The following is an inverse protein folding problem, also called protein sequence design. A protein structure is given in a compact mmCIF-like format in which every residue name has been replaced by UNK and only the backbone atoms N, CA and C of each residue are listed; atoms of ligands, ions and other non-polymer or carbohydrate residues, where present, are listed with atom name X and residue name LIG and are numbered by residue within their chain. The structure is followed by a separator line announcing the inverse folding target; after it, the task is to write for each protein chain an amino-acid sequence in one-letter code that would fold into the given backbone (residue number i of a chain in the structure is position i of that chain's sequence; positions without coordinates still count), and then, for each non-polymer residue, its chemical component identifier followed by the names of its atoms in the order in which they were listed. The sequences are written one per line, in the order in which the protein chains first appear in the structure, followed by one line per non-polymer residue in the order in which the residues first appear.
data_IF_105986767110
#
_entry.id   IF_105986767110
#
_cell.length_a   1.000
_cell.length_b   1.000
_cell.length_c   1.000
_cell.angle_alpha   90.00
_cell.angle_beta   90.00
_cell.angle_gamma   90.00
#
_symmetry.space_group_name_H-M   'P 1'
#
loop_
_entity.id
_entity.type
_entity.pdbx_description
1 polymer ?
#
# COMPACT_ATOMS: atom_id res chain seq x y z
N UNK A 1 44.99 -44.75 -3.23
CA UNK A 1 45.20 -45.16 -2.15
C UNK A 1 44.72 -45.23 -0.95
N UNK A 2 43.51 -45.82 -0.34
CA UNK A 2 42.76 -45.83 1.12
C UNK A 2 43.90 -46.27 2.30
N UNK A 3 44.02 -45.53 3.67
CA UNK A 3 43.47 -46.44 4.17
C UNK A 3 42.20 -45.55 5.67
N UNK A 4 41.80 -46.37 6.44
CA UNK A 4 40.32 -45.93 6.66
C UNK A 4 40.59 -46.17 8.62
N UNK A 5 40.38 -44.79 9.31
CA UNK A 5 39.42 -45.25 10.36
C UNK A 5 39.86 -45.63 11.52
N UNK A 6 40.40 -44.44 13.19
CA UNK A 6 40.19 -44.72 14.10
C UNK A 6 39.04 -43.43 14.95
N UNK A 7 38.30 -43.92 16.08
CA UNK A 7 37.49 -43.22 16.66
C UNK A 7 37.54 -42.38 17.91
N UNK A 8 37.23 -41.14 17.55
CA UNK A 8 37.01 -40.72 19.29
C UNK A 8 36.15 -39.61 19.26
N UNK A 9 35.15 -39.73 19.77
CA UNK A 9 34.37 -38.36 20.56
C UNK A 9 34.83 -38.05 21.83
N UNK A 10 35.07 -36.45 22.13
CA UNK A 10 35.12 -36.03 23.36
C UNK A 10 33.97 -36.06 24.19
N UNK A 11 34.07 -36.45 25.37
CA UNK A 11 33.41 -36.15 26.39
C UNK A 11 33.33 -34.95 27.19
N UNK A 12 32.37 -34.12 27.14
CA UNK A 12 32.54 -33.07 28.32
C UNK A 12 31.19 -32.97 29.26
N UNK A 13 31.72 -32.72 30.38
CA UNK A 13 30.85 -33.10 32.17
C UNK A 13 29.94 -31.70 32.09
N UNK A 14 28.91 -32.03 32.68
CA UNK A 14 27.81 -30.63 32.67
C UNK A 14 28.32 -30.36 34.46
N UNK A 15 28.98 -29.11 34.37
CA UNK A 15 28.99 -28.24 35.91
C UNK A 15 27.74 -27.43 35.57
N UNK A 16 27.36 -27.38 36.98
CA UNK A 16 25.70 -26.54 36.98
C UNK A 16 26.00 -24.94 37.23
N UNK A 17 25.13 -24.51 36.04
CA UNK A 17 24.84 -23.31 35.64
C UNK A 17 23.89 -22.80 36.54
N UNK A 18 24.14 -21.73 37.70
CA UNK A 18 23.71 -20.95 38.42
C UNK A 18 23.13 -19.54 37.43
N UNK A 19 21.83 -19.48 37.50
CA UNK A 19 21.66 -18.00 36.65
C UNK A 19 20.84 -17.17 37.49
N UNK A 20 21.62 -16.25 38.16
CA UNK A 20 21.36 -15.52 39.10
C UNK A 20 20.60 -13.94 37.94
N UNK A 21 19.24 -13.99 37.87
CA UNK A 21 18.61 -12.41 37.24
C UNK A 21 18.34 -11.52 38.18
N UNK A 22 19.70 -9.83 38.57
CA UNK A 22 18.92 -9.42 39.29
C UNK A 22 18.83 -7.71 38.23
N UNK A 23 18.02 -8.27 37.39
CA UNK A 23 17.77 -6.78 36.84
C UNK A 23 16.79 -7.08 35.71
N UNK A 24 15.50 -7.83 36.06
CA UNK A 24 13.71 -7.77 35.37
C UNK A 24 12.69 -7.63 36.29
N UNK A 25 13.09 -6.51 37.19
CA UNK A 25 12.01 -5.91 38.71
C UNK A 25 11.22 -4.94 37.83
N UNK A 26 11.44 -3.91 36.81
CA UNK A 26 10.47 -2.96 36.09
C UNK A 26 9.50 -3.39 35.47
N UNK A 27 9.24 -4.42 34.90
CA UNK A 27 8.07 -4.29 33.58
C UNK A 27 7.67 -5.72 34.16
N UNK A 28 7.32 -6.59 35.62
CA UNK A 28 6.33 -7.75 35.37
C UNK A 28 5.93 -8.01 36.92
N UNK A 29 4.63 -7.59 36.88
CA UNK A 29 4.40 -8.11 38.07
C UNK A 29 5.20 -9.41 38.79
N UNK A 30 5.17 -9.26 39.74
CA UNK A 30 5.67 -10.67 40.71
C UNK A 30 5.18 -11.99 40.50
N UNK A 31 3.52 -12.18 40.36
CA UNK A 31 3.04 -13.09 39.89
C UNK A 31 3.72 -13.86 38.46
N UNK A 32 3.95 -13.25 37.38
CA UNK A 32 4.24 -13.60 36.00
C UNK A 32 5.71 -14.10 36.19
N UNK A 33 6.28 -13.80 36.93
CA UNK A 33 8.30 -13.99 37.51
C UNK A 33 7.66 -15.31 37.97
N UNK A 34 6.79 -15.32 38.98
CA UNK A 34 6.79 -17.04 39.54
C UNK A 34 6.35 -17.70 38.97
N UNK A 35 5.43 -17.71 37.93
CA UNK A 35 4.67 -18.36 36.96
C UNK A 35 5.78 -18.49 35.75
N UNK A 36 6.88 -18.31 35.30
CA UNK A 36 7.54 -18.47 34.27
C UNK A 36 8.64 -19.32 34.51
N UNK A 37 9.21 -18.75 36.26
CA UNK A 37 10.40 -19.84 36.77
C UNK A 37 9.87 -21.46 36.73
N UNK A 38 8.46 -21.69 37.30
CA UNK A 38 7.71 -22.64 37.54
C UNK A 38 7.66 -23.49 35.77
N UNK A 39 6.84 -22.62 35.05
CA UNK A 39 7.46 -22.90 33.47
C UNK A 39 8.69 -23.82 33.33
N UNK A 40 9.89 -23.43 33.71
CA UNK A 40 11.25 -23.49 32.67
C UNK A 40 11.66 -24.60 33.67
N UNK A 41 11.31 -24.59 35.03
CA UNK A 41 11.45 -26.29 35.64
C UNK A 41 11.15 -27.03 34.70
N UNK A 42 10.05 -27.07 35.23
CA UNK A 42 9.18 -28.17 34.45
C UNK A 42 9.88 -28.73 32.84
N UNK A 43 10.14 -27.07 32.16
CA UNK A 43 10.64 -27.95 30.62
C UNK A 43 11.72 -28.50 30.66
N UNK A 44 12.92 -27.97 31.95
CA UNK A 44 13.72 -28.66 32.38
C UNK A 44 13.57 -30.12 32.73
N UNK A 45 12.41 -30.09 33.80
CA UNK A 45 12.16 -31.66 33.86
C UNK A 45 11.75 -32.45 32.97
N UNK A 46 10.68 -32.23 32.04
CA UNK A 46 10.45 -32.92 30.86
C UNK A 46 11.75 -32.95 29.64
N UNK A 47 12.47 -32.59 29.79
CA UNK A 47 13.64 -32.46 28.73
C UNK A 47 14.65 -33.38 29.31
N UNK A 48 14.75 -33.86 30.24
CA UNK A 48 15.90 -35.05 31.40
C UNK A 48 14.74 -36.03 31.17
N UNK A 49 13.19 -36.08 30.61
CA UNK A 49 12.77 -37.55 31.48
C UNK A 49 12.18 -38.43 30.00
N UNK A 50 12.08 -37.96 28.97
CA UNK A 50 12.15 -38.50 27.91
C UNK A 50 12.41 -38.16 26.16
N UNK A 51 13.49 -38.53 25.28
CA UNK A 51 13.48 -38.44 24.27
C UNK A 51 12.50 -38.47 23.43
N UNK A 52 11.38 -39.49 23.89
CA UNK A 52 10.18 -39.56 23.23
C UNK A 52 9.15 -38.79 23.60
N UNK A 53 9.15 -37.40 24.02
CA UNK A 53 7.96 -36.68 24.70
C UNK A 53 8.42 -35.56 23.91
N UNK A 54 9.76 -35.27 23.16
CA UNK A 54 9.79 -34.14 21.94
C UNK A 54 10.03 -34.81 21.19
N UNK A 55 9.72 -35.75 20.68
CA UNK A 55 9.15 -36.49 19.53
C UNK A 55 7.91 -36.62 19.51
N UNK A 56 6.82 -36.39 20.61
CA UNK A 56 5.45 -37.09 21.11
C UNK A 56 5.08 -35.36 20.53
N UNK A 57 5.48 -34.63 21.11
CA UNK A 57 5.65 -33.04 20.49
C UNK A 57 5.68 -32.07 19.46
N UNK A 58 6.79 -33.32 18.77
CA UNK A 58 6.51 -32.75 17.33
C UNK A 58 5.41 -33.74 16.08
N UNK A 59 5.03 -34.83 16.89
CA UNK A 59 3.98 -35.72 15.91
C UNK A 59 2.89 -34.71 16.57
N UNK A 60 2.83 -34.26 17.39
CA UNK A 60 1.18 -33.43 17.74
C UNK A 60 1.61 -31.76 17.49
N UNK A 61 1.90 -31.47 16.09
CA UNK A 61 1.32 -30.23 16.04
C UNK A 61 -0.15 -30.02 15.55
N UNK A 62 -0.86 -29.73 16.75
CA UNK A 62 -1.93 -29.27 16.91
C UNK A 62 -1.91 -28.38 16.03
N UNK A 63 -2.50 -27.99 14.69
CA UNK A 63 -2.67 -27.27 13.91
C UNK A 63 -4.05 -26.04 14.46
N UNK A 64 -3.70 -24.93 15.48
CA UNK A 64 -4.89 -23.97 15.58
C UNK A 64 -5.09 -23.22 15.30
N UNK A 65 -6.24 -23.63 13.89
CA UNK A 65 -7.08 -22.70 12.98
C UNK A 65 -7.92 -22.18 13.68
N UNK A 66 -7.35 -20.44 13.64
CA UNK A 66 -8.61 -19.23 14.15
C UNK A 66 -9.30 -19.05 12.65
N UNK A 67 -11.04 -19.16 13.14
CA UNK A 67 -11.71 -18.74 12.50
C UNK A 67 -12.33 -17.59 12.46
N UNK A 68 -12.74 -16.37 11.46
CA UNK A 68 -13.75 -15.20 11.62
C UNK A 68 -15.00 -15.66 12.29
N UNK A 69 -15.33 -15.16 12.94
CA UNK A 69 -16.78 -15.11 13.51
C UNK A 69 -17.83 -14.22 12.63
N UNK A 70 -17.41 -13.59 11.70
CA UNK A 70 -17.89 -13.09 10.69
C UNK A 70 -18.09 -13.94 9.72
N UNK A 71 -19.13 -13.65 8.52
CA UNK A 71 -19.30 -14.48 7.47
C UNK A 71 -18.06 -14.28 6.01
N UNK A 72 -17.57 -15.03 5.66
CA UNK A 72 -16.91 -15.30 4.13
C UNK A 72 -17.69 -13.97 3.36
N UNK A 73 -16.65 -12.88 2.84
CA UNK A 73 -17.08 -11.94 1.82
C UNK A 73 -16.73 -12.70 0.26
N UNK A 74 -17.79 -12.25 -0.33
CA UNK A 74 -17.63 -12.96 -1.78
C UNK A 74 -16.68 -12.33 -2.69
N UNK A 75 -15.53 -12.63 -3.05
CA UNK A 75 -14.91 -11.52 -3.75
C UNK A 75 -15.37 -11.92 -5.41
N UNK A 76 -15.27 -10.96 -6.10
CA UNK A 76 -15.59 -11.42 -7.82
C UNK A 76 -14.63 -11.86 -8.44
N UNK A 77 -14.58 -12.19 -8.99
CA UNK A 77 -13.79 -13.07 -10.19
C UNK A 77 -13.65 -12.28 -12.02
N UNK A 78 -14.59 -11.71 -11.59
CA UNK A 78 -15.25 -11.29 -13.46
C UNK A 78 -15.43 -9.99 -13.71
N UNK A 79 -14.99 -9.09 -12.41
CA UNK A 79 -14.26 -7.34 -12.63
C UNK A 79 -13.02 -7.09 -12.08
N UNK A 80 -12.64 -6.24 -13.12
CA UNK A 80 -11.29 -5.76 -12.91
C UNK A 80 -11.40 -4.54 -11.92
N UNK A 81 -10.45 -4.62 -10.99
CA UNK A 81 -10.31 -3.20 -10.37
C UNK A 81 -10.97 -2.06 -10.15
N UNK A 82 -11.17 -1.49 -11.66
CA UNK A 82 -11.39 -0.08 -11.86
C UNK A 82 -13.20 -0.06 -11.85
N UNK A 83 -13.33 -1.86 -12.36
CA UNK A 83 -15.38 -1.86 -11.90
C UNK A 83 -15.27 -2.31 -10.94
N UNK A 84 -14.84 -2.80 -10.04
CA UNK A 84 -15.20 -2.62 -8.87
C UNK A 84 -15.29 -1.52 -7.68
N UNK A 85 -14.41 -1.09 -7.98
CA UNK A 85 -14.29 0.87 -7.31
C UNK A 85 -14.79 1.60 -7.66
N UNK A 86 -15.70 1.59 -9.01
CA UNK A 86 -16.37 2.39 -9.25
C UNK A 86 -17.67 1.69 -9.25
N UNK A 87 -18.16 0.39 -9.00
CA UNK A 87 -19.15 -0.17 -9.23
C UNK A 87 -20.41 0.80 -8.65
N UNK A 88 -20.32 1.17 -7.79
CA UNK A 88 -21.25 1.95 -6.46
C UNK A 88 -21.22 3.75 -7.64
N UNK A 89 -20.68 3.94 -8.55
CA UNK A 89 -20.74 5.36 -9.16
C UNK A 89 -21.83 5.76 -9.15
N UNK A 90 -22.67 5.52 -10.28
CA UNK A 90 -24.82 5.47 -10.49
C UNK A 90 -25.19 5.62 -9.49
N UNK A 91 -24.81 5.70 -8.43
CA UNK A 91 -26.04 5.60 -7.31
C UNK A 91 -25.77 6.87 -6.91
N UNK A 92 -24.15 7.52 -7.34
CA UNK A 92 -23.86 8.90 -6.86
C UNK A 92 -23.47 10.11 -7.60
N UNK A 93 -23.78 9.79 -9.22
CA UNK A 93 -22.96 10.70 -9.97
C UNK A 93 -22.44 12.41 -9.30
N UNK A 94 -23.07 12.98 -9.18
CA UNK A 94 -23.33 14.72 -8.85
C UNK A 94 -22.71 14.15 -7.48
N UNK A 95 -22.24 13.24 -6.47
CA UNK A 95 -21.62 13.37 -5.60
C UNK A 95 -20.22 13.89 -5.71
N UNK A 96 -19.39 14.55 -4.92
CA UNK A 96 -17.98 15.15 -4.91
C UNK A 96 -17.33 13.54 -4.22
N UNK A 97 -16.13 13.38 -5.52
CA UNK A 97 -15.66 11.85 -5.58
C UNK A 97 -14.46 13.11 -4.82
N UNK A 98 -13.38 13.70 -6.16
CA UNK A 98 -12.00 14.19 -5.68
C UNK A 98 -12.62 15.92 -5.53
N UNK A 99 -11.81 16.20 -4.18
CA UNK A 99 -11.71 17.72 -3.91
C UNK A 99 -10.24 17.73 -4.23
N UNK A 100 -9.82 18.91 -4.76
CA UNK A 100 -8.16 19.37 -5.07
C UNK A 100 -8.07 20.90 -3.88
N UNK A 101 -7.35 20.29 -2.42
CA UNK A 101 -6.89 21.01 -2.05
C UNK A 101 -6.63 22.20 -2.16
N UNK A 102 -5.91 22.33 -2.92
CA UNK A 102 -5.23 23.37 -3.40
C UNK A 102 -5.48 24.71 -4.21
N UNK A 103 -6.71 24.03 -5.12
CA UNK A 103 -7.17 25.57 -5.64
C UNK A 103 -8.96 25.77 -5.14
N UNK A 104 -8.97 24.43 -4.44
CA UNK A 104 -10.33 24.26 -4.27
C UNK A 104 -11.49 23.56 -5.55
N UNK A 105 -10.77 23.08 -6.77
CA UNK A 105 -11.53 22.18 -7.75
C UNK A 105 -12.34 21.11 -7.21
N UNK A 106 -13.75 20.88 -7.51
CA UNK A 106 -14.64 19.74 -6.54
C UNK A 106 -14.35 18.71 -8.22
N UNK A 107 -14.47 17.53 -8.05
CA UNK A 107 -14.58 16.38 -9.25
C UNK A 107 -16.02 15.67 -8.64
N UNK A 108 -16.85 15.15 -9.44
CA UNK A 108 -17.69 14.32 -9.16
C UNK A 108 -17.71 12.99 -9.44
N UNK A 109 -18.10 12.17 -9.35
CA UNK A 109 -18.18 10.67 -9.51
C UNK A 109 -18.61 10.34 -10.91
N UNK A 110 -19.30 11.36 -11.51
CA UNK A 110 -19.18 11.48 -13.09
C UNK A 110 -18.03 12.01 -13.57
N UNK A 111 -17.55 12.80 -13.15
CA UNK A 111 -16.04 13.17 -14.04
C UNK A 111 -15.26 12.40 -13.70
N UNK A 112 -15.14 12.01 -12.93
CA UNK A 112 -13.47 11.37 -12.55
C UNK A 112 -14.01 9.99 -13.62
N UNK A 113 -14.79 9.30 -13.53
CA UNK A 113 -15.37 8.27 -14.10
C UNK A 113 -14.91 8.64 -15.71
N UNK A 114 -15.89 9.10 -15.99
CA UNK A 114 -15.73 10.19 -17.45
C UNK A 114 -14.01 9.89 -17.71
N UNK A 115 -13.46 10.66 -17.40
CA UNK A 115 -11.88 11.47 -17.25
C UNK A 115 -10.87 9.88 -17.00
N UNK A 116 -10.85 9.19 -15.98
CA UNK A 116 -10.55 7.75 -16.18
C UNK A 116 -10.61 6.86 -17.45
N UNK A 117 -12.19 7.04 -18.22
CA UNK A 117 -12.11 6.05 -19.25
C UNK A 117 -11.56 7.15 -20.76
N UNK A 118 -11.72 8.45 -20.12
CA UNK A 118 -10.66 9.47 -21.91
C UNK A 118 -9.12 8.81 -21.44
N UNK A 119 -8.60 9.16 -19.89
CA UNK A 119 -7.33 8.79 -19.75
C UNK A 119 -7.03 7.29 -20.26
N UNK A 120 -7.75 6.32 -20.38
CA UNK A 120 -7.40 4.89 -20.76
C UNK A 120 -7.60 4.37 -22.05
N UNK A 121 -8.61 5.62 -22.78
CA UNK A 121 -8.79 5.66 -24.18
C UNK A 121 -7.34 5.84 -24.70
N UNK A 122 -6.81 8.01 -24.22
CA UNK A 122 -5.71 8.17 -24.62
C UNK A 122 -4.39 7.68 -24.48
N UNK A 123 -3.98 6.69 -23.12
CA UNK A 123 -2.70 5.87 -23.28
C UNK A 123 -3.29 4.89 -24.51
N UNK A 124 -4.18 3.96 -24.74
CA UNK A 124 -4.41 2.87 -25.63
C UNK A 124 -4.06 3.58 -27.12
N UNK A 125 -4.01 5.20 -27.47
CA UNK A 125 -3.47 5.82 -28.36
C UNK A 125 -2.20 6.54 -28.42
N UNK A 126 -1.74 6.61 -27.08
CA UNK A 126 -0.25 6.85 -27.41
C UNK A 126 0.65 5.56 -27.08
N UNK A 127 0.37 4.35 -26.80
CA UNK A 127 1.25 3.80 -26.14
C UNK A 127 1.25 2.15 -27.38
N UNK A 128 0.09 2.51 -27.94
CA UNK A 128 -0.44 1.43 -29.15
C UNK A 128 -0.03 -0.29 -28.56
N UNK A 129 -0.05 -0.41 -27.47
CA UNK A 129 0.46 -1.16 -26.41
C UNK A 129 -1.04 -1.98 -25.56
N UNK A 130 -1.05 -3.18 -25.55
CA UNK A 130 -2.67 -4.26 -24.95
C UNK A 130 -2.25 -3.77 -23.20
N UNK A 131 -1.40 -3.88 -22.92
CA UNK A 131 -0.93 -3.58 -21.65
C UNK A 131 -0.05 -2.19 -20.76
N UNK A 132 -0.11 -1.12 -20.78
CA UNK A 132 0.64 0.08 -20.45
C UNK A 132 1.20 0.15 -19.31
N UNK A 133 2.50 -0.58 -19.07
CA UNK A 133 3.27 -0.45 -17.65
C UNK A 133 3.86 1.09 -17.20
N UNK A 134 2.69 1.51 -16.50
CA UNK A 134 3.09 2.90 -16.14
C UNK A 134 3.43 3.10 -14.85
N UNK A 135 4.68 3.99 -14.93
CA UNK A 135 5.35 4.18 -13.24
C UNK A 135 4.56 5.78 -12.90
N UNK A 136 4.63 5.55 -11.81
CA UNK A 136 4.09 7.33 -10.73
C UNK A 136 5.35 7.40 -9.92
N UNK A 137 6.23 8.21 -9.87
CA UNK A 137 7.82 8.24 -9.43
C UNK A 137 7.27 8.71 -8.04
N UNK A 138 8.25 8.30 -7.16
CA UNK A 138 8.21 9.00 -5.92
C UNK A 138 9.26 10.77 -6.16
N UNK A 139 8.47 11.61 -6.18
CA UNK A 139 9.52 12.79 -6.34
C UNK A 139 10.95 13.44 -5.81
N UNK A 140 10.67 12.39 -4.51
CA UNK A 140 11.96 12.21 -4.01
C UNK A 140 12.86 11.44 -4.41
N UNK A 141 12.90 10.64 -5.40
CA UNK A 141 13.47 9.49 -5.86
C UNK A 141 14.48 10.31 -6.75
N UNK A 142 15.92 10.09 -6.78
CA UNK A 142 17.22 10.12 -8.13
C UNK A 142 16.71 9.76 -8.96
N UNK A 143 17.14 10.14 -10.07
CA UNK A 143 17.32 9.67 -11.41
C UNK A 143 17.77 8.26 -11.69
N UNK A 144 18.43 7.87 -10.97
CA UNK A 144 19.11 6.55 -10.87
C UNK A 144 18.48 5.60 -10.05
N UNK A 145 17.66 6.05 -9.53
CA UNK A 145 16.53 5.35 -8.63
C UNK A 145 15.03 5.03 -9.43
N UNK A 146 14.49 6.04 -10.62
CA UNK A 146 14.18 6.53 -11.52
C UNK A 146 14.00 5.18 -12.36
N UNK A 147 15.25 5.76 -12.88
CA UNK A 147 15.66 4.60 -14.10
C UNK A 147 15.84 3.41 -13.59
N UNK A 148 16.02 3.03 -12.20
CA UNK A 148 15.98 1.41 -12.45
C UNK A 148 14.53 0.77 -12.12
N UNK A 149 13.38 1.46 -11.45
CA UNK A 149 12.37 1.29 -11.27
C UNK A 149 11.71 0.87 -12.47
N UNK A 150 12.12 1.65 -13.69
CA UNK A 150 11.37 1.64 -14.95
C UNK A 150 11.70 0.70 -15.95
N UNK A 151 13.57 0.51 -15.60
CA UNK A 151 13.74 -0.64 -16.14
C UNK A 151 12.87 -2.21 -15.46
N UNK A 152 13.06 -2.31 -14.37
CA UNK A 152 12.71 -3.17 -13.49
C UNK A 152 10.89 -3.46 -14.22
N UNK A 153 9.92 -2.13 -14.17
CA UNK A 153 8.80 -2.50 -14.53
C UNK A 153 8.30 -2.65 -15.97
N UNK A 154 9.70 -2.52 -16.84
CA UNK A 154 9.50 -2.26 -18.05
C UNK A 154 8.53 -1.43 -18.97
N UNK A 155 8.26 -0.12 -17.50
CA UNK A 155 7.85 0.67 -18.33
C UNK A 155 7.81 1.55 -19.78
N UNK A 156 6.68 1.72 -20.33
CA UNK A 156 6.73 2.52 -21.67
C UNK A 156 5.89 3.89 -21.76
N UNK A 157 5.33 3.87 -19.94
CA UNK A 157 5.42 5.66 -20.56
C UNK A 157 5.29 6.01 -18.34
N UNK A 158 6.23 7.19 -18.25
CA UNK A 158 6.27 8.08 -17.03
C UNK A 158 5.28 9.14 -17.22
N UNK A 159 4.50 8.69 -15.85
CA UNK A 159 3.88 10.88 -15.81
C UNK A 159 4.55 10.90 -14.45
N UNK A 160 4.50 12.47 -14.72
CA UNK A 160 5.45 12.97 -13.49
C UNK A 160 4.86 15.06 -13.72
N UNK A 161 5.44 15.60 -13.07
CA UNK A 161 5.38 16.81 -13.10
C UNK A 161 6.70 17.60 -13.96
N UNK A 162 6.38 18.72 -14.41
CA UNK A 162 7.75 19.29 -15.32
C UNK A 162 8.82 19.48 -14.47
N UNK A 163 8.63 20.05 -13.40
CA UNK A 163 9.67 20.67 -12.19
C UNK A 163 10.34 19.10 -11.93
N UNK A 164 10.10 17.87 -12.84
CA UNK A 164 10.71 16.40 -12.87
C UNK A 164 11.41 15.95 -13.81
N UNK A 165 10.89 16.63 -14.72
CA UNK A 165 11.29 15.84 -16.15
C UNK A 165 12.58 16.12 -16.53
N UNK A 166 13.67 16.46 -15.91
CA UNK A 166 14.78 16.36 -16.29
C UNK A 166 15.69 15.28 -15.15
N UNK A 167 15.02 14.60 -14.58
CA UNK A 167 15.40 13.27 -13.68
C UNK A 167 14.87 12.14 -14.98
N UNK A 168 13.88 12.68 -15.61
CA UNK A 168 13.21 11.68 -16.17
C UNK A 168 14.04 11.12 -17.79
N UNK A 169 13.83 12.53 -18.42
CA UNK A 169 14.33 13.18 -19.54
C UNK A 169 15.35 12.07 -20.45
N UNK A 170 16.64 11.79 -20.13
CA UNK A 170 17.91 11.48 -20.28
C UNK A 170 17.54 9.73 -20.62
N UNK A 171 17.39 8.91 -19.93
CA UNK A 171 16.44 7.61 -19.18
C UNK A 171 15.44 7.41 -20.62
N UNK A 172 14.63 8.30 -20.50
CA UNK A 172 13.35 8.12 -21.58
C UNK A 172 13.42 8.14 -22.96
N UNK A 173 14.24 9.27 -23.29
CA UNK A 173 14.98 8.98 -24.88
C UNK A 173 15.90 8.43 -25.19
N UNK A 174 16.51 7.57 -23.87
CA UNK A 174 17.10 5.81 -24.61
C UNK A 174 16.82 4.85 -24.88
N UNK A 175 15.57 5.11 -24.05
CA UNK A 175 14.90 3.69 -23.83
C UNK A 175 13.67 3.72 -24.61
N UNK A 176 13.01 4.92 -25.29
CA UNK A 176 11.79 5.12 -26.42
C UNK A 176 10.59 4.62 -25.36
N UNK A 177 11.04 5.60 -23.61
CA UNK A 177 9.87 5.70 -23.15
C UNK A 177 9.22 7.29 -23.34
N UNK A 178 7.78 6.77 -23.55
CA UNK A 178 7.01 8.09 -23.58
C UNK A 178 6.77 9.02 -22.02
N UNK A 179 7.03 10.07 -22.02
CA UNK A 179 7.08 10.89 -21.00
C UNK A 179 5.67 11.91 -20.93
N UNK A 180 4.76 12.06 -19.54
CA UNK A 180 3.62 12.76 -19.69
C UNK A 180 3.60 13.97 -18.94
N UNK A 181 3.99 15.21 -18.58
CA UNK A 181 3.74 15.98 -17.87
C UNK A 181 2.38 16.24 -17.07
N UNK A 182 1.98 16.59 -15.81
CA UNK A 182 0.30 16.93 -15.68
C UNK A 182 -0.01 18.26 -15.45
N UNK A 183 1.17 19.15 -15.74
CA UNK A 183 1.29 20.34 -15.52
C UNK A 183 1.95 21.12 -16.56
N UNK A 184 2.75 20.92 -17.22
CA UNK A 184 2.89 21.86 -18.35
C UNK A 184 3.90 20.76 -19.40
N UNK A 185 3.74 21.19 -20.43
CA UNK A 185 4.83 20.27 -21.32
C UNK A 185 6.23 21.25 -21.50
N UNK A 186 7.72 20.60 -21.18
CA UNK A 186 8.79 21.26 -21.08
C UNK A 186 9.51 21.43 -22.08
N UNK A 187 9.16 20.36 -23.31
CA UNK A 187 9.67 20.33 -24.85
C UNK A 187 8.61 19.27 -25.45
N UNK A 188 9.16 19.06 -26.91
CA UNK A 188 8.28 18.69 -27.72
C UNK A 188 8.56 17.03 -27.59
N UNK A 189 9.35 16.45 -26.50
CA UNK A 189 9.49 15.29 -26.17
C UNK A 189 8.53 14.75 -25.33
N UNK A 190 8.50 15.34 -24.96
CA UNK A 190 7.06 15.43 -23.46
C UNK A 190 5.91 16.10 -23.46
N UNK A 191 4.66 15.14 -23.34
CA UNK A 191 3.15 14.78 -23.93
C UNK A 191 2.48 15.64 -22.67
N UNK A 192 1.84 16.95 -22.69
CA UNK A 192 0.87 17.38 -22.03
C UNK A 192 -0.06 16.46 -21.60
N UNK A 193 -0.93 16.34 -19.74
CA UNK A 193 -1.46 15.16 -19.71
C UNK A 193 -2.97 15.50 -20.37
N UNK A 194 -3.05 16.29 -20.99
CA UNK A 194 -4.32 16.83 -21.25
C UNK A 194 -4.71 16.07 -22.46
N UNK A 195 -3.45 15.56 -23.21
CA UNK A 195 -3.82 14.43 -24.49
C UNK A 195 -4.02 13.04 -24.14
N UNK A 196 -3.84 12.84 -23.06
CA UNK A 196 -4.44 11.70 -22.57
C UNK A 196 -6.12 11.94 -21.66
N UNK A 197 -6.43 13.51 -21.42
CA UNK A 197 -8.60 13.73 -20.91
C UNK A 197 -8.56 14.11 -22.33
N UNK A 198 -8.25 14.36 -23.41
CA UNK A 198 -9.25 14.84 -24.29
C UNK A 198 -9.83 13.79 -25.30
N UNK A 199 -9.10 12.74 -25.01
CA UNK A 199 -9.16 11.51 -26.17
C UNK A 199 -10.77 10.73 -25.88
N UNK A 200 -11.43 10.61 -27.31
CA UNK A 200 -12.91 9.83 -26.93
C UNK A 200 -12.71 9.17 -25.99
N UNK A 201 -13.96 9.09 -25.49
CA UNK A 201 -13.57 7.41 -24.28
C UNK A 201 -15.02 6.32 -24.80
N UNK A 202 -14.97 6.75 -26.06
CA UNK A 202 -15.89 5.24 -26.61
C UNK A 202 -15.00 4.65 -27.46
N UNK A 203 -13.43 5.11 -27.95
CA UNK A 203 -12.55 4.56 -28.24
C UNK A 203 -11.90 3.46 -27.54
N UNK A 204 -12.27 3.37 -26.20
CA UNK A 204 -11.68 2.40 -25.55
C UNK A 204 -11.79 0.91 -25.59
N UNK A 205 -10.80 0.35 -25.99
CA UNK A 205 -10.71 -1.18 -26.37
C UNK A 205 -11.42 -1.84 -24.98
N UNK A 206 -12.15 -2.94 -25.28
CA UNK A 206 -12.16 -3.80 -24.01
C UNK A 206 -11.62 -4.86 -23.96
N UNK A 207 -10.18 -4.45 -22.87
CA UNK A 207 -9.07 -6.00 -22.99
C UNK A 207 -9.62 -6.86 -22.24
N UNK A 208 -9.14 -7.67 -22.59
CA UNK A 208 -9.51 -9.11 -21.86
C UNK A 208 -8.26 -9.05 -20.14
N UNK A 209 -9.17 -9.73 -19.26
CA UNK A 209 -7.99 -9.32 -18.26
C UNK A 209 -8.15 -10.71 -17.60
N UNK A 210 -7.16 -11.24 -16.43
CA UNK A 210 -7.64 -12.11 -15.65
C UNK A 210 -7.18 -11.60 -14.58
N UNK A 211 -7.64 -11.88 -13.12
CA UNK A 211 -7.55 -11.88 -11.73
C UNK A 211 -6.27 -11.42 -11.63
N UNK A 212 -5.76 -12.38 -11.93
CA UNK A 212 -4.14 -12.56 -11.80
C UNK A 212 -3.02 -11.80 -12.16
N UNK A 213 -3.48 -10.77 -13.32
CA UNK A 213 -2.77 -9.51 -14.10
C UNK A 213 -2.43 -8.75 -12.80
N UNK A 214 -0.85 -8.54 -12.99
CA UNK A 214 -0.55 -7.57 -12.37
C UNK A 214 -0.92 -5.93 -12.70
N UNK A 215 -1.71 -4.84 -11.88
CA UNK A 215 -2.19 -3.82 -12.13
C UNK A 215 -1.39 -2.62 -11.65
N UNK A 216 -0.64 -2.81 -10.17
CA UNK A 216 0.47 -1.77 -9.26
C UNK A 216 1.72 -2.79 -9.11
N UNK A 217 2.71 -1.62 -9.47
CA UNK A 217 4.03 -1.98 -8.96
C UNK A 217 4.66 -1.24 -7.72
N UNK A 218 3.77 -1.33 -6.41
CA UNK A 218 4.75 0.02 -5.36
C UNK A 218 5.95 -0.82 -5.28
N UNK A 219 7.29 0.76 -5.39
CA UNK A 219 8.63 -0.10 -4.99
C UNK A 219 8.08 0.20 -3.34
N UNK A 220 9.08 -0.68 -2.90
CA UNK A 220 9.77 -1.08 -1.50
C UNK A 220 11.15 -0.52 -1.48
N UNK A 221 11.93 0.04 -0.61
CA UNK A 221 13.29 0.44 -0.31
C UNK A 221 13.58 -1.17 -0.02
N UNK A 222 12.97 -2.15 0.50
CA UNK A 222 13.27 -3.48 0.54
C UNK A 222 14.65 -3.55 2.08
N UNK A 223 14.77 -4.44 2.85
CA UNK A 223 16.08 -4.79 3.50
C UNK A 223 17.58 -4.94 2.89
N UNK A 224 17.18 -5.04 1.76
CA UNK A 224 18.59 -5.10 1.07
C UNK A 224 19.33 -4.34 0.44
N UNK A 225 18.65 -3.12 0.36
CA UNK A 225 18.51 -1.47 0.12
C UNK A 225 18.86 -1.35 -1.16
N UNK A 226 18.35 -2.22 -2.19
CA UNK A 226 17.82 -2.00 -3.48
C UNK A 226 16.05 -2.45 -3.56
N UNK A 227 15.55 -1.70 -4.06
CA UNK A 227 14.16 -1.31 -4.16
C UNK A 227 13.67 -2.36 -5.20
N UNK A 228 12.76 -3.31 -4.54
CA UNK A 228 11.49 -3.72 -5.25
C UNK A 228 9.93 -3.35 -5.18
N UNK A 229 9.73 -3.81 -6.74
CA UNK A 229 8.48 -3.63 -7.15
C UNK A 229 7.54 -5.28 -6.25
N UNK A 230 6.09 -5.00 -5.70
CA UNK A 230 5.57 -5.59 -4.92
C UNK A 230 4.77 -5.60 -6.30
N UNK A 231 4.21 -6.91 -6.94
CA UNK A 231 3.23 -7.12 -7.75
C UNK A 231 2.07 -7.43 -6.83
N UNK A 232 1.16 -6.15 -7.11
CA UNK A 232 -0.34 -6.15 -7.02
C UNK A 232 -1.30 -6.78 -8.45
N UNK A 233 -2.09 -7.25 -7.88
CA UNK A 233 -2.93 -8.08 -9.17
C UNK A 233 -4.35 -7.43 -8.71
N UNK A 234 -5.16 -7.78 -9.84
CA UNK A 234 -6.28 -6.97 -9.84
C UNK A 234 -7.64 -8.08 -7.95
N UNK A 235 -7.31 -9.18 -7.94
CA UNK A 235 -7.75 -10.27 -7.15
C UNK A 235 -7.30 -9.82 -6.11
N UNK A 236 -6.07 -9.31 -5.56
CA UNK A 236 -5.30 -8.62 -4.57
C UNK A 236 -5.75 -7.60 -3.98
N UNK A 237 -6.03 -6.46 -4.66
CA UNK A 237 -6.08 -5.45 -4.63
C UNK A 237 -7.95 -5.55 -3.98
N UNK A 238 -8.71 -6.60 -4.79
CA UNK A 238 -9.93 -6.28 -4.81
C UNK A 238 -10.36 -7.01 -3.51
N UNK A 239 -9.60 -8.32 -3.21
CA UNK A 239 -9.79 -8.33 -2.09
C UNK A 239 -9.53 -7.89 -0.94
N UNK A 240 -8.30 -7.05 -1.14
CA UNK A 240 -8.16 -5.98 0.31
C UNK A 240 -8.89 -4.97 0.67
N UNK A 241 -9.13 -4.45 -0.80
CA UNK A 241 -10.68 -3.25 -0.59
C UNK A 241 -11.77 -4.11 0.03
N UNK A 242 -12.24 -5.47 -0.22
CA UNK A 242 -13.16 -5.82 -0.04
C UNK A 242 -13.57 -6.27 1.71
N UNK A 243 -12.11 -6.99 2.56
CA UNK A 243 -11.99 -6.38 3.56
C UNK A 243 -11.94 -5.40 4.22
N UNK A 244 -12.01 -4.12 3.69
CA UNK A 244 -11.91 -2.50 4.16
C UNK A 244 -12.95 -2.14 4.37
N UNK A 245 -14.01 -2.06 3.32
CA UNK A 245 -14.93 -1.41 3.33
C UNK A 245 -16.46 -2.22 2.73
N UNK A 246 -16.21 -3.36 2.37
CA UNK A 246 -17.20 -4.59 2.45
C UNK A 246 -17.50 -4.95 3.53
N UNK A 247 -18.44 -6.33 3.14
CA UNK A 247 -18.97 -6.99 4.81
C UNK A 247 -19.83 -6.43 5.78
N UNK A 248 -19.91 -7.31 6.58
CA UNK A 248 -21.04 -6.89 7.86
C UNK A 248 -19.73 -6.13 8.79
N UNK A 249 -18.91 -6.29 8.90
CA UNK A 249 -18.29 -5.53 9.72
C UNK A 249 -16.85 -4.84 8.74
N UNK A 250 -16.93 -3.83 8.21
CA UNK A 250 -15.64 -3.29 7.35
C UNK A 250 -14.56 -2.99 8.51
N UNK A 251 -13.29 -3.07 8.07
CA UNK A 251 -12.32 -2.67 8.93
C UNK A 251 -12.23 -1.14 8.78
N UNK A 252 -12.33 -0.11 7.94
CA UNK A 252 -12.46 1.08 8.05
C UNK A 252 -13.60 2.15 8.36
N UNK A 253 -14.52 1.18 7.94
CA UNK A 253 -16.06 2.39 8.09
C UNK A 253 -16.14 3.47 7.68
N UNK A 254 -15.95 3.50 5.91
CA UNK A 254 -16.09 4.19 5.59
C UNK A 254 -17.35 3.90 5.40
N UNK A 255 -18.14 5.59 4.78
CA UNK A 255 -19.24 6.19 4.05
C UNK A 255 -19.57 6.58 3.24
N UNK A 256 -20.53 6.56 2.27
CA UNK A 256 -20.51 7.68 1.03
C UNK A 256 -20.48 9.04 1.51
N UNK A 257 -21.54 9.51 2.98
CA UNK A 257 -21.19 10.98 3.32
C UNK A 257 -19.91 11.33 3.92
N UNK A 258 -19.20 10.59 3.70
CA UNK A 258 -17.54 11.24 4.21
C UNK A 258 -16.54 11.88 3.32
N UNK A 259 -15.93 12.76 4.25
CA UNK A 259 -14.96 13.47 3.51
C UNK A 259 -13.73 12.88 4.02
N UNK A 260 -12.86 12.38 3.34
CA UNK A 260 -11.71 11.07 3.90
C UNK A 260 -10.21 12.47 3.00
N UNK A 261 -9.65 12.75 4.05
CA UNK A 261 -8.08 13.81 3.77
C UNK A 261 -7.00 12.72 3.22
N UNK A 262 -6.64 13.07 2.16
CA UNK A 262 -5.18 12.26 1.24
C UNK A 262 -4.31 13.52 1.11
N UNK A 263 -3.37 13.19 2.56
CA UNK A 263 -2.36 13.76 2.57
C UNK A 263 -1.23 13.08 2.70
N UNK A 264 -1.14 11.50 2.23
CA UNK A 264 -0.31 11.09 2.07
C UNK A 264 0.07 10.75 0.78
N UNK A 265 1.33 10.17 0.33
CA UNK A 265 1.49 10.24 -1.19
C UNK A 265 0.95 9.04 -1.90
N UNK A 266 0.44 9.12 -3.32
CA UNK A 266 -0.22 8.35 -3.69
C UNK A 266 0.58 6.98 -4.35
N UNK A 267 1.76 7.59 -4.38
CA UNK A 267 2.67 6.52 -4.68
C UNK A 267 3.22 5.00 -3.74
N UNK A 268 2.54 5.91 -2.96
CA UNK A 268 2.52 4.45 -1.30
C UNK A 268 1.26 3.87 -1.03
N UNK A 269 1.56 2.58 -0.73
CA UNK A 269 0.27 1.80 -0.85
C UNK A 269 -1.17 1.99 0.22
N UNK A 270 -0.24 2.94 1.53
CA UNK A 270 -1.36 2.99 2.23
C UNK A 270 -2.59 4.29 1.68
N UNK A 271 -2.02 5.19 0.92
CA UNK A 271 -2.51 6.33 0.11
C UNK A 271 -3.29 5.48 -0.91
N UNK A 272 -2.84 4.66 -2.04
CA UNK A 272 -3.29 4.58 -2.88
C UNK A 272 -4.65 3.68 -2.87
N UNK A 273 -4.51 2.54 -1.71
CA UNK A 273 -5.14 1.23 -1.24
C UNK A 273 -6.42 2.16 -0.48
N UNK A 274 -5.78 2.22 0.93
CA UNK A 274 -6.82 2.33 1.99
C UNK A 274 -7.70 3.65 2.04
N UNK A 275 -6.61 4.66 1.51
CA UNK A 275 -7.61 6.13 0.82
C UNK A 275 -8.31 5.90 -0.25
N UNK A 276 -7.55 5.98 -1.42
CA UNK A 276 -8.27 6.19 -2.78
C UNK A 276 -8.82 4.83 -3.22
N UNK A 277 -8.78 4.33 -3.24
CA UNK A 277 -9.42 2.83 -3.89
C UNK A 277 -10.30 2.30 -2.80
N UNK A 278 -10.14 2.24 -1.46
CA UNK A 278 -11.29 2.20 -0.38
C UNK A 278 -12.21 3.20 -0.12
N UNK A 279 -12.28 4.74 -0.50
CA UNK A 279 -12.74 5.65 -0.64
C UNK A 279 -13.81 5.66 -1.75
N UNK A 280 -13.16 5.46 -2.56
CA UNK A 280 -13.36 5.57 -4.14
C UNK A 280 -15.00 4.08 -4.21
N UNK A 281 -14.78 2.69 -3.46
CA UNK A 281 -15.83 1.76 -3.09
C UNK A 281 -16.89 2.05 -2.25
N UNK A 282 -16.42 3.44 -0.79
CA UNK A 282 -17.34 3.13 -0.18
C UNK A 282 -18.23 4.42 -0.91
N UNK A 283 -17.94 5.48 -2.03
CA UNK A 283 -18.73 6.22 -2.63
C UNK A 283 -18.89 7.76 -1.73
N UNK A 284 -17.27 7.65 -1.01
CA UNK A 284 -16.61 8.90 -0.18
C UNK A 284 -16.10 10.36 -1.15
N UNK A 285 -16.12 11.10 -0.45
CA UNK A 285 -15.27 12.32 -1.36
C UNK A 285 -13.72 12.17 -0.60
N UNK A 286 -12.66 12.14 -1.21
CA UNK A 286 -11.08 12.25 -1.38
C UNK A 286 -11.05 13.60 -1.49
N UNK A 287 -10.48 14.27 -0.10
CA UNK A 287 -9.97 15.92 -0.52
C UNK A 287 -8.31 15.49 -0.08
N UNK A 288 -8.16 15.80 -1.55
CA UNK A 288 -6.37 16.17 -1.52
C UNK A 288 -5.66 16.88 -1.41
N UNK A 289 -4.70 16.77 -0.69
CA UNK A 289 -3.67 18.27 -0.13
C UNK A 289 -2.67 17.39 -0.32
N UNK A 290 -1.92 18.09 -1.68
CA UNK A 290 -0.33 17.91 -2.18
C UNK A 290 1.23 17.93 -1.01
N UNK A 291 0.74 18.81 -0.41
CA UNK A 291 1.56 18.92 0.79
C UNK A 291 1.31 19.11 1.78
N UNK A 292 1.72 18.47 3.21
CA UNK A 292 1.38 18.38 4.62
C UNK A 292 2.44 19.95 5.22
N UNK A 293 1.23 20.75 5.34
CA UNK A 293 1.64 22.22 6.26
C UNK A 293 0.38 21.87 7.19
N UNK A 294 0.78 22.35 8.86
CA UNK A 294 -0.49 22.04 9.35
C UNK A 294 -1.51 23.44 9.78
N UNK A 295 -1.10 24.38 9.50
CA UNK A 295 -2.03 24.98 9.32
C UNK A 295 -3.44 25.09 8.42
N UNK A 296 -2.64 25.25 6.86
CA UNK A 296 -3.74 24.67 6.14
C UNK A 296 -4.39 23.07 6.06
N UNK A 297 -3.79 22.33 6.81
CA UNK A 297 -4.37 21.11 7.27
C UNK A 297 -5.82 21.58 7.90
N UNK A 298 -5.63 22.14 9.10
CA UNK A 298 -6.61 22.46 9.91
C UNK A 298 -7.68 23.40 9.29
N UNK A 299 -7.21 24.31 8.19
CA UNK A 299 -8.33 24.90 7.54
C UNK A 299 -8.98 24.44 6.37
N UNK A 300 -8.23 23.02 5.92
CA UNK A 300 -9.20 22.53 5.08
C UNK A 300 -9.81 21.28 5.66
N UNK A 301 -9.51 20.94 6.73
CA UNK A 301 -10.62 20.03 7.66
C UNK A 301 -11.68 20.81 8.39
N UNK A 302 -11.50 22.21 8.67
CA UNK A 302 -13.00 23.01 8.91
C UNK A 302 -13.64 23.31 7.91
N UNK A 303 -12.83 23.72 6.83
CA UNK A 303 -13.46 24.17 5.14
C UNK A 303 -14.72 22.88 4.72
N UNK A 304 -13.81 21.83 4.39
CA UNK A 304 -14.85 21.11 3.80
C UNK A 304 -14.97 20.12 4.58
N UNK A 305 -15.24 20.13 6.08
CA UNK A 305 -15.89 19.13 7.16
C UNK A 305 -15.01 17.79 7.03
N UNK A 306 -14.03 18.00 7.40
CA UNK A 306 -13.08 16.35 6.93
C UNK A 306 -13.51 15.37 8.51
N UNK A 307 -14.44 14.31 7.71
CA UNK A 307 -14.62 13.52 8.93
C UNK A 307 -14.10 11.91 9.16
N UNK A 308 -12.95 12.11 8.00
CA UNK A 308 -12.29 10.95 8.17
C UNK A 308 -10.67 11.76 7.75
N UNK A 309 -9.61 11.23 8.80
CA UNK A 309 -8.09 11.58 8.43
C UNK A 309 -7.17 10.76 8.30
N UNK A 310 -6.62 9.96 7.72
CA UNK A 310 -5.90 8.99 8.20
C UNK A 310 -4.45 9.36 8.09
N UNK A 311 -3.47 9.70 8.69
CA UNK A 311 -1.92 10.03 9.10
C UNK A 311 -1.57 9.36 9.75
N UNK A 312 0.01 9.68 9.40
CA UNK A 312 0.85 9.01 10.28
C UNK A 312 1.59 9.77 11.63
N UNK A 313 2.06 8.74 12.43
CA UNK A 313 2.66 9.20 13.61
C UNK A 313 2.92 10.54 14.00
N UNK A 314 4.07 11.03 12.91
CA UNK A 314 4.61 12.08 12.77
C UNK A 314 3.72 13.12 12.40
N UNK A 315 2.71 13.31 11.44
CA UNK A 315 1.55 14.21 11.22
C UNK A 315 0.69 14.56 12.56
N UNK A 316 0.59 13.34 13.61
CA UNK A 316 -0.34 13.18 14.35
C UNK A 316 0.00 14.15 15.63
N UNK A 317 1.58 14.18 15.56
CA UNK A 317 2.15 14.68 16.86
C UNK A 317 2.55 16.22 16.34
N UNK A 318 2.36 16.28 14.69
CA UNK A 318 2.13 18.17 14.25
C UNK A 318 0.91 18.35 14.59
N UNK A 319 0.20 18.11 14.82
CA UNK A 319 -1.26 18.63 14.68
C UNK A 319 -1.52 18.91 16.16
N UNK A 320 -1.26 17.94 17.07
CA UNK A 320 -1.15 18.23 18.46
C UNK A 320 -0.36 18.93 19.31
N UNK A 321 0.61 19.51 18.56
CA UNK A 321 1.55 20.21 18.94
C UNK A 321 1.36 22.02 18.45
N UNK A 322 0.56 21.98 17.32
CA UNK A 322 0.08 23.06 16.52
C UNK A 322 -0.34 24.14 18.21
N UNK A 323 0.32 25.58 17.93
CA UNK A 323 -0.70 26.61 18.80
C UNK A 323 -1.98 26.85 18.36
N UNK A 324 -2.15 26.63 16.97
CA UNK A 324 -3.83 27.08 16.63
C UNK A 324 -4.62 25.97 16.74
N UNK A 325 -4.28 24.80 16.95
CA UNK A 325 -5.59 23.71 17.55
C UNK A 325 -6.43 23.88 17.89
N UNK A 326 -6.27 24.77 18.83
CA UNK A 326 -7.13 25.65 20.02
C UNK A 326 -8.39 26.76 19.59
N UNK A 327 -8.07 27.18 17.98
CA UNK A 327 -8.41 28.27 17.49
C UNK A 327 -9.61 27.73 16.40
N UNK A 328 -9.16 25.81 16.52
CA UNK A 328 -10.12 25.60 15.30
C UNK A 328 -11.34 25.29 15.83
#
# INVERSE_FOLDING_TARGET
MVPTLSSHQPRLSVSAISISAPKLSILLSQGTVHKKTQHLELILSLCNTSPQLMDTMRKQKEEFIFRSKLPDIDIPKDLPLHSYVFENFSKYPSKPCLINGANGDIYTYADVELTARRVASGLNKVLHTEVPSLLLPNPFSTPAELAKQARASKSKLLITQACYYDKVKDYAQENDVKVVCVDSAPDDQCLHFSELTQADENDMPRPEFSPDDVVALPYSSGTTGLPKGVMLTHKGLITSVAQQVDGDNPNLYFHSGDVILCVLPMFHIYALNSIMLCGLRAGAAILIMPKFEVGYLLGLIEKYKVSVAPVVPPVMLAIARSPDLDKA
#
